data_IF_373658188177
#
_entry.id   IF_373658188177
#
_cell.length_a   1.000
_cell.length_b   1.000
_cell.length_c   1.000
_cell.angle_alpha   90.00
_cell.angle_beta   90.00
_cell.angle_gamma   90.00
#
_symmetry.space_group_name_H-M   'P 1'
#
loop_
_entity.id
_entity.type
_entity.pdbx_description
1 polymer ?
#
# COMPACT_ATOMS: atom_id res chain seq x y z
N UNK A 1 -17.81 32.77 89.24
CA UNK A 1 -17.00 32.66 90.56
C UNK A 1 -15.50 31.96 90.14
N UNK A 2 -14.24 32.43 89.86
CA UNK A 2 -12.92 32.13 89.56
C UNK A 2 -12.75 31.40 89.08
N UNK A 3 -11.75 31.68 88.17
CA UNK A 3 -10.42 30.92 87.42
C UNK A 3 -10.07 29.69 88.34
N UNK A 4 -9.78 28.71 87.78
CA UNK A 4 -7.95 28.02 88.12
C UNK A 4 -7.32 27.56 86.73
N UNK A 5 -6.18 28.13 86.17
CA UNK A 5 -5.08 27.68 85.52
C UNK A 5 -4.17 26.82 86.30
N UNK A 6 -3.45 25.60 85.42
CA UNK A 6 -2.26 25.19 85.93
C UNK A 6 -2.30 24.21 84.40
N UNK A 7 -1.92 23.88 83.47
CA UNK A 7 -0.17 23.60 82.83
C UNK A 7 0.35 22.31 83.31
N UNK A 8 0.73 21.75 82.66
CA UNK A 8 1.32 20.50 82.49
C UNK A 8 1.43 19.82 82.25
N UNK A 9 2.19 19.37 80.89
CA UNK A 9 2.87 18.55 80.86
C UNK A 9 2.03 17.21 79.46
N UNK A 10 2.41 16.58 78.00
CA UNK A 10 3.84 16.69 77.37
C UNK A 10 3.15 15.82 75.89
N UNK A 11 3.43 16.23 75.06
CA UNK A 11 3.43 14.88 73.72
C UNK A 11 2.70 14.19 73.41
N UNK A 12 1.69 14.26 72.55
CA UNK A 12 2.04 13.11 71.72
C UNK A 12 1.00 13.87 70.52
N UNK A 13 0.84 14.06 69.39
CA UNK A 13 0.97 14.57 67.91
C UNK A 13 0.72 13.13 67.40
N UNK A 14 -0.39 12.23 67.58
CA UNK A 14 -0.64 11.34 66.99
C UNK A 14 -1.84 11.78 66.04
N UNK A 15 -1.53 12.56 64.93
CA UNK A 15 -2.08 12.36 63.70
C UNK A 15 -2.04 11.40 63.16
N UNK A 16 -2.94 9.95 63.16
CA UNK A 16 -3.03 9.08 62.30
C UNK A 16 -3.85 9.37 61.00
N UNK A 17 -2.46 10.22 60.61
CA UNK A 17 -3.08 10.34 58.50
C UNK A 17 -3.03 8.60 58.44
N UNK A 18 -4.51 8.15 58.31
CA UNK A 18 -4.66 6.90 57.83
C UNK A 18 -5.03 7.64 56.42
N UNK A 19 -3.88 7.60 55.50
CA UNK A 19 -4.07 7.59 54.14
C UNK A 19 -4.66 5.90 53.89
N UNK A 20 -5.70 5.66 54.25
CA UNK A 20 -6.00 4.56 53.20
C UNK A 20 -5.79 4.91 51.61
N UNK A 21 -4.60 4.64 51.35
CA UNK A 21 -4.16 4.30 49.66
C UNK A 21 -5.10 3.16 49.56
N UNK A 22 -6.67 2.81 49.42
CA UNK A 22 -6.96 1.96 48.33
C UNK A 22 -8.19 3.13 47.21
N UNK A 23 -7.71 2.62 46.16
CA UNK A 23 -7.71 1.52 45.02
C UNK A 23 -6.07 1.18 44.70
N UNK A 24 -6.03 -0.17 44.75
CA UNK A 24 -5.12 -1.13 44.02
C UNK A 24 -5.18 -0.49 42.43
N UNK A 25 -4.28 0.21 41.87
CA UNK A 25 -4.39 0.31 40.48
C UNK A 25 -4.15 -1.59 40.12
N UNK A 26 -5.25 -2.46 39.93
CA UNK A 26 -5.46 -3.47 38.97
C UNK A 26 -4.19 -2.50 37.84
N UNK A 27 -2.78 -3.03 37.70
CA UNK A 27 -2.58 -2.79 36.81
C UNK A 27 -2.93 -4.52 36.10
N UNK A 28 -4.10 -4.42 35.20
CA UNK A 28 -4.48 -5.51 34.43
C UNK A 28 -3.27 -5.12 33.13
N UNK A 29 -2.23 -5.70 33.29
CA UNK A 29 -1.11 -5.70 31.97
C UNK A 29 -1.89 -7.17 31.36
N UNK A 30 -1.62 -7.15 29.97
CA UNK A 30 -2.13 -7.86 29.27
C UNK A 30 -3.05 -9.05 29.87
N UNK A 31 -4.07 -8.86 28.94
CA UNK A 31 -5.63 -9.51 29.31
C UNK A 31 -5.68 -10.10 28.29
N UNK A 32 -5.93 -11.55 27.72
CA UNK A 32 -6.83 -12.34 27.11
C UNK A 32 -8.35 -12.42 26.97
N UNK A 33 -9.07 -11.57 25.91
CA UNK A 33 -10.14 -11.11 25.61
C UNK A 33 -11.34 -12.24 25.39
N UNK A 34 -10.73 -13.03 24.55
CA UNK A 34 -11.51 -13.67 23.63
C UNK A 34 -10.27 -14.97 22.97
N UNK A 35 -10.43 -16.20 22.65
CA UNK A 35 -9.78 -17.01 22.21
C UNK A 35 -10.45 -18.15 21.40
N UNK A 36 -10.19 -18.36 20.24
CA UNK A 36 -10.94 -19.54 19.33
C UNK A 36 -9.86 -20.25 18.17
N UNK A 37 -9.81 -21.63 18.15
CA UNK A 37 -9.55 -22.04 17.45
C UNK A 37 -10.48 -22.53 15.95
N UNK A 38 -9.90 -22.35 14.62
CA UNK A 38 -10.64 -22.69 13.60
C UNK A 38 -9.66 -23.31 12.58
N UNK A 39 -10.32 -23.98 11.57
CA UNK A 39 -9.57 -24.13 9.95
C UNK A 39 -10.01 -23.40 8.93
N UNK A 40 -8.56 -22.58 8.15
CA UNK A 40 -8.76 -21.70 7.12
C UNK A 40 -8.48 -22.53 5.68
N UNK A 41 -9.02 -22.52 4.59
CA UNK A 41 -8.88 -22.25 3.44
C UNK A 41 -7.74 -21.56 3.34
N UNK A 42 -6.56 -21.34 2.52
CA UNK A 42 -5.62 -20.47 2.02
C UNK A 42 -5.50 -20.63 0.86
N UNK A 43 -6.15 -19.39 -0.72
CA UNK A 43 -6.01 -19.62 -1.78
C UNK A 43 -3.97 -20.19 -2.20
N UNK A 44 -4.08 -20.56 -3.27
CA UNK A 44 -3.31 -20.41 -3.92
C UNK A 44 -2.14 -19.21 -4.32
N UNK A 45 -3.17 -17.88 -4.02
CA UNK A 45 -2.15 -16.96 -4.59
C UNK A 45 -2.25 -16.02 -3.15
N UNK A 46 -1.63 -14.36 -3.00
CA UNK A 46 -1.80 -13.32 -2.76
C UNK A 46 -2.80 -13.00 -3.33
N UNK A 47 -3.41 -11.68 -3.00
CA UNK A 47 -4.05 -10.38 -3.66
C UNK A 47 -3.84 -9.59 -3.16
N UNK A 48 -3.65 -7.78 -3.46
CA UNK A 48 -3.44 -6.49 -3.08
C UNK A 48 -4.46 -6.54 -2.04
N UNK A 49 -4.60 -5.67 -1.16
CA UNK A 49 -5.49 -5.71 0.16
C UNK A 49 -5.22 -4.46 0.81
N UNK A 50 -6.06 -4.05 1.15
CA UNK A 50 -5.79 -3.18 2.66
C UNK A 50 -5.74 -3.28 4.05
N UNK A 51 -4.51 -3.32 4.71
CA UNK A 51 -4.14 -3.74 6.40
C UNK A 51 -4.15 -1.82 6.79
N UNK A 52 -4.90 -2.18 7.79
CA UNK A 52 -4.65 -1.46 9.46
C UNK A 52 -3.71 -1.40 10.09
N UNK A 53 -2.49 -0.57 10.17
CA UNK A 53 -1.94 -0.62 11.64
C UNK A 53 -1.49 0.59 11.67
N UNK A 54 -1.58 1.01 13.20
CA UNK A 54 -0.91 2.01 13.84
C UNK A 54 -1.90 3.19 13.59
N UNK A 55 -2.90 3.44 13.44
CA UNK A 55 -3.74 4.30 13.30
C UNK A 55 -4.10 4.65 11.17
N UNK A 56 -2.80 4.09 10.80
CA UNK A 56 -2.90 4.25 9.49
C UNK A 56 -3.31 3.01 8.12
N UNK A 57 -4.15 3.54 7.68
CA UNK A 57 -4.30 1.91 6.00
C UNK A 57 -2.65 2.05 5.15
N UNK A 58 -2.84 0.96 5.09
CA UNK A 58 -1.45 0.49 4.01
C UNK A 58 -2.00 -0.91 2.88
N UNK A 59 -1.77 -0.56 1.95
CA UNK A 59 -1.55 -1.57 0.53
C UNK A 59 -0.21 -2.53 0.62
N UNK A 60 -0.95 -3.93 1.21
CA UNK A 60 0.40 -4.99 0.91
C UNK A 60 -0.85 -6.16 0.14
N UNK A 61 0.07 -7.15 -0.15
CA UNK A 61 -0.44 -8.40 -0.48
C UNK A 61 -1.19 -9.05 0.87
N UNK A 62 -2.22 -9.74 0.70
CA UNK A 62 -2.83 -10.53 1.91
C UNK A 62 -2.53 -12.14 1.16
N UNK A 63 -2.84 -12.81 2.44
CA UNK A 63 -3.61 -14.11 2.03
C UNK A 63 -4.91 -13.93 2.33
N UNK A 64 -5.33 -14.41 0.86
CA UNK A 64 -6.89 -14.90 0.09
C UNK A 64 -7.28 -16.46 0.96
N UNK A 65 -7.75 -15.99 2.18
CA UNK A 65 -8.73 -16.59 3.10
C UNK A 65 -9.89 -17.44 3.23
N UNK A 66 -10.82 -18.40 3.17
CA UNK A 66 -12.02 -18.99 3.87
C UNK A 66 -12.18 -19.87 4.65
N UNK A 67 -13.13 -19.36 5.42
CA UNK A 67 -13.26 -19.88 6.75
C UNK A 67 -14.64 -21.31 6.84
N UNK A 68 -14.38 -22.04 7.54
CA UNK A 68 -14.92 -22.97 7.01
C UNK A 68 -16.51 -23.22 7.02
N UNK A 69 -17.62 -23.29 6.48
CA UNK A 69 -18.88 -22.97 5.90
C UNK A 69 -18.98 -21.93 5.35
N UNK A 70 -18.24 -21.41 4.87
CA UNK A 70 -18.65 -19.94 4.02
C UNK A 70 -17.36 -19.98 2.88
N UNK A 71 -18.68 -19.40 1.39
CA UNK A 71 -18.45 -19.69 0.19
C UNK A 71 -17.55 -17.97 -0.20
N UNK A 72 -17.60 -17.39 0.82
CA UNK A 72 -16.64 -15.82 0.40
C UNK A 72 -15.21 -15.98 1.23
N UNK A 73 -14.10 -15.33 -0.06
CA UNK A 73 -12.90 -15.23 0.38
C UNK A 73 -12.96 -13.88 1.06
N UNK A 74 -12.16 -13.92 2.10
CA UNK A 74 -11.72 -12.52 2.94
C UNK A 74 -10.03 -12.62 3.29
N UNK A 75 -9.86 -10.95 3.15
CA UNK A 75 -7.97 -10.49 3.68
C UNK A 75 -7.58 -10.70 4.69
N UNK A 76 -6.86 -11.93 4.66
CA UNK A 76 -6.08 -12.10 5.91
C UNK A 76 -4.50 -11.42 5.99
N UNK A 77 -3.80 -10.30 7.22
CA UNK A 77 -2.39 -9.66 6.34
C UNK A 77 -1.63 -10.34 7.36
N UNK A 78 -1.38 -11.26 8.07
CA UNK A 78 -0.41 -11.98 8.50
C UNK A 78 -1.05 -13.34 9.53
N UNK A 79 -0.60 -14.48 9.63
CA UNK A 79 -0.65 -15.37 10.45
C UNK A 79 1.02 -15.95 10.86
N UNK A 80 1.33 -15.86 11.62
CA UNK A 80 2.22 -16.57 12.76
C UNK A 80 2.69 -17.68 12.73
N UNK A 81 4.56 -17.83 12.25
CA UNK A 81 4.54 -19.38 11.74
C UNK A 81 4.15 -20.38 10.10
N UNK A 82 3.04 -19.13 9.36
CA UNK A 82 2.84 -19.73 8.58
C UNK A 82 4.13 -19.25 7.23
N UNK A 83 4.58 -20.20 6.87
CA UNK A 83 5.44 -20.14 5.32
C UNK A 83 4.79 -20.35 4.02
N UNK A 84 3.50 -19.13 3.35
CA UNK A 84 3.23 -19.60 2.28
C UNK A 84 3.90 -19.65 1.33
N UNK A 85 3.58 -20.52 0.01
CA UNK A 85 4.24 -20.56 -1.22
C UNK A 85 3.40 -20.82 -2.25
N UNK A 86 3.73 -19.54 -3.20
CA UNK A 86 2.43 -19.56 -4.26
C UNK A 86 2.26 -20.86 -5.51
N UNK A 87 0.87 -21.23 -5.65
CA UNK A 87 0.53 -22.43 -6.51
C UNK A 87 -0.11 -23.29 -5.60
N UNK A 88 0.17 -23.38 -4.13
CA UNK A 88 -0.78 -23.92 -3.12
C UNK A 88 -1.74 -23.59 -2.69
N UNK A 89 -2.94 -24.42 -2.21
CA UNK A 89 -3.82 -24.17 -1.75
C UNK A 89 -3.65 -25.00 0.06
N UNK A 90 -3.66 -24.36 0.57
CA UNK A 90 -3.59 -25.01 2.27
C UNK A 90 -5.01 -25.20 3.09
N UNK A 91 -4.89 -26.47 3.42
CA UNK A 91 -6.10 -26.07 4.46
C UNK A 91 -5.02 -26.11 6.03
N UNK A 92 -5.25 -24.96 7.00
CA UNK A 92 -4.39 -24.93 8.04
C UNK A 92 -5.75 -24.53 8.98
N UNK A 93 -4.74 -24.98 10.20
CA UNK A 93 -5.81 -24.76 11.64
C UNK A 93 -4.87 -23.37 12.07
N UNK A 94 -5.61 -22.46 12.88
CA UNK A 94 -4.84 -21.46 13.35
C UNK A 94 -5.81 -21.57 15.03
N UNK A 95 -5.29 -20.43 15.60
CA UNK A 95 -5.42 -20.14 17.19
C UNK A 95 -5.95 -18.43 16.42
N UNK A 96 -6.76 -17.95 16.56
CA UNK A 96 -7.13 -16.47 17.00
C UNK A 96 -7.16 -16.08 18.46
N UNK A 97 -6.23 -15.10 19.08
CA UNK A 97 -6.28 -14.36 20.18
C UNK A 97 -6.74 -12.90 20.38
N UNK A 98 -7.68 -12.87 21.38
CA UNK A 98 -7.43 -11.39 21.19
C UNK A 98 -7.26 -10.82 22.23
N UNK A 99 -6.11 -9.60 22.69
CA UNK A 99 -5.90 -8.99 23.69
C UNK A 99 -6.26 -7.83 24.52
N UNK A 100 -6.35 -7.16 25.34
CA UNK A 100 -6.40 -6.10 26.22
C UNK A 100 -5.52 -5.68 27.26
N UNK A 101 -4.92 -4.53 26.80
CA UNK A 101 -3.77 -4.30 27.34
C UNK A 101 -3.69 -2.35 27.42
N UNK A 102 -4.38 -1.94 28.45
CA UNK A 102 -4.29 -0.21 28.06
C UNK A 102 -2.93 0.50 28.57
N UNK A 103 -1.97 -0.49 28.96
CA UNK A 103 -0.41 0.15 28.94
C UNK A 103 0.18 0.09 27.46
N UNK A 104 -0.61 -0.38 26.61
CA UNK A 104 -0.12 -0.17 25.21
C UNK A 104 -0.53 0.46 23.91
N UNK A 105 0.31 1.38 23.40
CA UNK A 105 -0.43 2.60 22.67
C UNK A 105 -1.38 2.09 21.71
N UNK A 106 -1.51 1.04 21.04
CA UNK A 106 -2.74 -0.04 21.01
C UNK A 106 -3.31 -1.01 21.76
N UNK A 107 -4.10 -0.25 22.52
CA UNK A 107 -4.88 -1.00 23.53
C UNK A 107 -5.18 -2.97 23.56
N UNK A 108 -5.68 -2.68 22.15
CA UNK A 108 -6.74 -4.07 21.63
C UNK A 108 -5.94 -4.73 20.47
N UNK A 109 -5.92 -5.62 20.56
CA UNK A 109 -5.35 -5.93 19.17
C UNK A 109 -5.56 -7.71 19.15
N UNK A 110 -5.39 -8.29 18.10
CA UNK A 110 -5.67 -9.61 17.62
C UNK A 110 -4.50 -10.14 16.93
N UNK A 111 -4.10 -11.77 17.79
CA UNK A 111 -3.17 -12.58 16.94
C UNK A 111 -3.37 -13.52 16.49
N UNK A 112 -2.65 -14.34 15.48
CA UNK A 112 -3.14 -15.03 14.63
C UNK A 112 -2.01 -16.27 14.65
N UNK A 113 -1.96 -17.28 14.93
CA UNK A 113 -0.95 -18.26 15.11
C UNK A 113 -1.47 -19.38 14.39
N UNK A 114 -0.62 -19.96 13.14
CA UNK A 114 -0.54 -21.47 13.21
C UNK A 114 -0.59 -22.73 14.23
N UNK A 115 -1.39 -23.49 13.93
CA UNK A 115 -1.29 -24.64 15.03
C UNK A 115 -0.57 -26.27 14.05
N UNK A 116 -1.60 -25.81 13.38
CA UNK A 116 -1.28 -27.26 12.24
C UNK A 116 -1.55 -26.67 10.36
N UNK A 117 -0.64 -27.90 10.12
CA UNK A 117 -1.14 -27.98 8.29
C UNK A 117 -1.66 -29.16 7.77
N UNK A 118 -3.05 -28.74 7.35
CA UNK A 118 -4.07 -30.04 7.57
C UNK A 118 -4.13 -30.21 6.15
N UNK A 119 -3.62 -29.79 5.13
CA UNK A 119 -3.44 -30.26 4.18
C UNK A 119 -2.66 -28.88 3.23
N UNK A 120 -1.70 -29.32 1.92
CA UNK A 120 -1.18 -28.48 0.83
C UNK A 120 -1.15 -29.24 -0.02
N UNK A 121 -1.83 -28.62 -1.14
CA UNK A 121 -2.11 -29.29 -2.42
C UNK A 121 -1.80 -28.24 -3.74
N UNK A 122 -1.41 -29.00 -4.28
CA UNK A 122 -0.89 -27.74 -6.05
C UNK A 122 -1.95 -27.75 -6.50
N UNK A 123 -2.40 -26.45 -6.59
CA UNK A 123 -3.72 -26.07 -7.20
C UNK A 123 -3.66 -24.33 -7.45
N UNK A 124 -4.49 -24.40 -8.49
CA UNK A 124 -5.06 -22.84 -9.09
C UNK A 124 -6.26 -22.80 -8.38
N UNK A 125 -6.33 -21.65 -6.74
CA UNK A 125 -7.75 -21.85 -6.26
C UNK A 125 -8.84 -20.92 -7.07
N UNK A 126 -10.02 -20.98 -7.22
CA UNK A 126 -10.94 -20.74 -8.13
C UNK A 126 -11.68 -19.16 -7.65
N UNK A 127 -12.56 -18.80 -7.85
CA UNK A 127 -13.42 -17.40 -7.65
C UNK A 127 -12.80 -16.72 -6.58
N UNK A 128 -11.62 -16.19 -6.62
CA UNK A 128 -11.07 -14.68 -5.83
C UNK A 128 -11.54 -13.59 -6.34
N UNK A 129 -11.70 -13.05 -5.72
CA UNK A 129 -11.73 -11.43 -6.02
C UNK A 129 -10.34 -11.07 -6.26
N UNK A 130 -10.03 -10.47 -7.59
CA UNK A 130 -8.95 -9.65 -7.90
C UNK A 130 -7.72 -8.79 -6.99
N UNK A 131 -8.57 -8.40 -6.30
CA UNK A 131 -8.04 -7.29 -4.76
C UNK A 131 -9.24 -7.55 -3.83
N UNK A 132 -8.68 -7.22 -2.90
CA UNK A 132 -9.51 -6.79 -1.17
C UNK A 132 -9.05 -5.18 -0.94
N UNK A 133 -8.85 -4.49 -2.11
CA UNK A 133 -8.89 -2.95 -1.95
C UNK A 133 -10.30 -2.24 -2.10
N UNK A 134 -10.87 -1.64 -1.01
CA UNK A 134 -12.21 -1.01 -0.83
C UNK A 134 -12.32 0.50 -1.51
N UNK A 135 -13.09 0.60 -2.21
CA UNK A 135 -13.33 1.93 -3.43
C UNK A 135 -13.04 2.93 -2.51
N UNK A 136 -13.47 3.47 -1.06
CA UNK A 136 -13.09 4.55 -0.69
C UNK A 136 -11.56 4.55 -0.59
N UNK A 137 -10.59 3.66 -0.92
CA UNK A 137 -9.17 3.66 -0.75
C UNK A 137 -8.39 4.65 -2.07
N UNK A 138 -9.21 3.65 -3.14
CA UNK A 138 -8.66 4.50 -4.56
C UNK A 138 -8.88 5.51 -4.57
N UNK A 139 -10.45 5.90 -4.86
CA UNK A 139 -11.25 6.87 -5.13
C UNK A 139 -10.32 8.58 -4.52
N UNK A 140 -9.68 8.50 -3.34
CA UNK A 140 -9.49 9.48 -2.72
C UNK A 140 -8.04 10.05 -3.60
N UNK A 141 -7.62 8.23 -4.34
CA UNK A 141 -6.35 8.90 -5.26
C UNK A 141 -6.52 9.87 -6.66
N UNK A 142 -5.86 10.87 -7.12
CA UNK A 142 -6.39 11.77 -8.53
C UNK A 142 -5.82 10.29 -9.11
N UNK A 143 -6.54 10.94 -10.32
CA UNK A 143 -6.43 10.24 -11.67
C UNK A 143 -5.47 10.85 -12.41
N UNK A 144 -4.61 9.89 -13.65
CA UNK A 144 -3.41 10.56 -13.81
C UNK A 144 -3.54 12.20 -14.48
N UNK A 145 -2.87 12.06 -14.42
CA UNK A 145 -2.51 13.64 -15.14
C UNK A 145 -1.80 13.56 -16.57
N UNK A 146 -2.26 13.30 -17.71
CA UNK A 146 -1.75 13.24 -18.99
C UNK A 146 -1.52 14.37 -19.18
N UNK A 147 0.26 14.56 -20.03
CA UNK A 147 0.53 15.65 -20.82
C UNK A 147 1.13 15.08 -21.75
N UNK A 148 1.40 15.80 -23.34
CA UNK A 148 1.98 15.66 -23.98
C UNK A 148 2.79 16.80 -24.62
N UNK A 149 3.52 16.84 -25.34
CA UNK A 149 4.61 17.64 -26.45
C UNK A 149 5.03 16.88 -27.53
N UNK A 150 4.54 17.63 -28.95
CA UNK A 150 4.57 17.94 -30.09
C UNK A 150 5.35 18.82 -31.15
N UNK A 151 6.04 18.06 -31.74
CA UNK A 151 6.94 18.94 -32.74
C UNK A 151 6.84 18.67 -33.78
N UNK A 152 6.09 18.53 -34.96
CA UNK A 152 6.09 17.73 -36.02
C UNK A 152 5.10 19.21 -36.90
N UNK A 153 5.02 18.89 -38.17
CA UNK A 153 4.70 19.72 -39.27
C UNK A 153 3.30 19.31 -39.70
N UNK A 154 2.59 18.35 -39.35
CA UNK A 154 1.43 17.79 -39.18
C UNK A 154 1.20 17.47 -37.68
N UNK A 155 1.02 18.21 -36.70
CA UNK A 155 1.47 17.51 -34.96
C UNK A 155 -0.24 17.33 -34.86
N UNK A 156 -1.58 17.78 -35.69
CA UNK A 156 -2.85 17.30 -35.37
C UNK A 156 -2.85 16.12 -35.22
N UNK A 157 -2.70 15.63 -36.59
CA UNK A 157 -2.89 14.12 -36.56
C UNK A 157 -2.21 13.05 -35.62
N UNK A 158 -1.06 13.67 -34.99
CA UNK A 158 -0.20 13.01 -33.96
C UNK A 158 -1.25 13.27 -32.74
N UNK A 159 -1.53 14.59 -31.83
CA UNK A 159 -2.00 15.04 -30.92
C UNK A 159 -3.44 14.26 -30.76
N UNK A 160 -4.06 14.03 -32.01
CA UNK A 160 -5.62 13.14 -31.88
C UNK A 160 -5.03 11.77 -31.48
N UNK A 161 -4.29 11.00 -32.31
CA UNK A 161 -3.96 9.86 -31.93
C UNK A 161 -3.40 9.49 -30.16
N UNK A 162 -2.55 10.29 -29.99
CA UNK A 162 -2.13 10.34 -28.42
C UNK A 162 -3.29 10.56 -27.66
N UNK A 163 -4.33 11.32 -27.56
CA UNK A 163 -5.57 12.01 -27.04
C UNK A 163 -6.44 10.55 -27.19
N UNK A 164 -6.81 9.98 -28.28
CA UNK A 164 -7.55 8.68 -28.37
C UNK A 164 -6.81 7.22 -27.75
N UNK A 165 -5.94 6.89 -27.72
CA UNK A 165 -4.68 6.66 -27.65
C UNK A 165 -3.87 6.07 -26.50
N UNK A 166 -3.86 6.98 -25.16
CA UNK A 166 -3.17 7.26 -24.57
C UNK A 166 -2.07 5.52 -24.01
N UNK A 167 -1.01 5.43 -23.71
CA UNK A 167 -0.40 4.25 -23.42
C UNK A 167 -0.65 3.34 -21.80
N UNK A 168 -1.20 4.26 -21.20
CA UNK A 168 -1.78 4.05 -20.12
C UNK A 168 -3.77 4.33 -19.94
N UNK A 169 -4.47 3.59 -19.51
CA UNK A 169 -5.70 4.14 -19.20
C UNK A 169 -5.73 5.90 -18.48
N UNK A 170 -6.38 6.27 -18.61
CA UNK A 170 -6.69 7.69 -17.85
C UNK A 170 -7.61 7.89 -17.01
N UNK A 171 -8.76 6.89 -16.85
CA UNK A 171 -9.76 6.79 -16.33
C UNK A 171 -9.58 5.40 -14.75
N UNK A 172 -8.30 4.90 -14.44
CA UNK A 172 -7.76 4.04 -13.67
C UNK A 172 -7.69 5.30 -12.70
N UNK A 173 -7.06 4.54 -11.26
CA UNK A 173 -6.95 4.79 -9.92
C UNK A 173 -5.65 3.46 -9.90
N UNK A 174 -4.18 4.54 -10.27
CA UNK A 174 -3.00 3.70 -9.67
C UNK A 174 -2.44 3.73 -8.62
N UNK A 175 -1.80 2.08 -8.13
CA UNK A 175 -1.54 2.10 -6.46
C UNK A 175 -0.31 1.30 -7.00
N UNK A 176 0.38 1.55 -6.06
CA UNK A 176 2.05 1.12 -5.69
C UNK A 176 2.22 0.28 -4.60
N UNK A 177 2.26 -0.78 -4.65
CA UNK A 177 2.85 -1.51 -3.06
C UNK A 177 3.93 -2.36 -3.22
N UNK A 178 4.43 -2.91 -1.81
CA UNK A 178 5.24 -3.65 -1.64
C UNK A 178 4.46 -5.10 -1.74
N UNK A 179 4.84 -6.44 -2.29
CA UNK A 179 4.37 -8.03 -2.09
C UNK A 179 4.68 -8.66 -0.88
N UNK A 180 4.54 -9.85 -0.73
CA UNK A 180 5.43 -10.47 0.06
C UNK A 180 6.90 -10.96 -0.37
N UNK A 181 7.04 -10.80 -1.48
CA UNK A 181 8.33 -11.18 -1.80
C UNK A 181 9.44 -9.57 -1.58
N UNK A 182 9.24 -8.68 -1.18
CA UNK A 182 9.48 -7.43 -1.24
C UNK A 182 9.41 -6.93 -2.64
N UNK A 183 9.18 -7.16 -3.43
CA UNK A 183 9.20 -6.73 -5.07
C UNK A 183 7.93 -5.52 -5.01
N UNK A 184 8.60 -4.52 -5.89
CA UNK A 184 7.48 -3.77 -5.68
C UNK A 184 6.04 -4.01 -7.43
N UNK A 185 4.52 -3.85 -6.88
CA UNK A 185 4.02 -4.16 -8.11
C UNK A 185 3.38 -3.34 -8.12
N UNK A 186 2.62 -2.68 -8.99
CA UNK A 186 1.79 -1.83 -10.21
C UNK A 186 0.27 -2.34 -10.07
N UNK A 187 -0.91 -1.91 -9.93
CA UNK A 187 -2.12 -2.21 -10.13
C UNK A 187 -3.04 -0.93 -10.75
N UNK A 188 -3.80 -1.37 -11.62
CA UNK A 188 -4.39 0.10 -11.73
C UNK A 188 -6.09 -0.55 -11.45
N UNK A 189 -7.33 0.27 -10.91
CA UNK A 189 -8.54 -0.35 -10.62
C UNK A 189 -9.47 0.90 -11.65
N UNK A 190 -10.43 0.91 -11.88
CA UNK A 190 -11.38 1.33 -12.11
C UNK A 190 -12.51 1.10 -11.29
N UNK A 191 -12.72 -0.15 -11.48
CA UNK A 191 -14.05 -0.78 -10.08
C UNK A 191 -13.74 -2.28 -10.16
N UNK A 192 -14.30 -2.80 -9.41
CA UNK A 192 -13.96 -4.12 -8.70
C UNK A 192 -14.12 -5.47 -9.86
N UNK A 193 -14.49 -4.61 -11.04
CA UNK A 193 -14.89 -6.15 -12.18
C UNK A 193 -13.69 -5.52 -13.35
N UNK A 194 -12.96 -3.75 -13.28
CA UNK A 194 -12.23 -3.52 -14.30
C UNK A 194 -11.04 -3.16 -13.58
N UNK A 195 -10.05 -4.33 -13.51
CA UNK A 195 -8.85 -4.27 -12.95
C UNK A 195 -7.32 -4.67 -13.68
N UNK A 196 -6.31 -4.22 -14.04
CA UNK A 196 -5.04 -3.89 -14.36
C UNK A 196 -4.19 -4.80 -12.99
N UNK A 197 -3.71 -5.44 -13.75
CA UNK A 197 -2.27 -6.32 -12.87
C UNK A 197 -3.12 -7.11 -12.05
N UNK A 198 -2.17 -7.70 -10.66
CA UNK A 198 -0.86 -6.87 -10.59
C UNK A 198 0.09 -6.67 -11.65
N UNK A 199 0.99 -6.03 -11.68
CA UNK A 199 2.15 -6.37 -12.49
C UNK A 199 3.74 -6.07 -11.45
N UNK A 200 4.81 -6.61 -11.69
CA UNK A 200 5.50 -6.52 -10.52
C UNK A 200 6.41 -5.39 -11.50
N UNK A 201 7.10 -4.61 -11.58
CA UNK A 201 8.07 -3.17 -11.36
C UNK A 201 9.26 -3.43 -11.13
N UNK A 202 10.09 -3.76 -12.13
CA UNK A 202 11.46 -3.69 -12.16
C UNK A 202 12.33 -2.62 -11.87
N UNK A 203 12.74 -2.24 -11.25
CA UNK A 203 13.52 -0.94 -11.26
C UNK A 203 14.99 -0.77 -10.96
N UNK A 204 15.07 0.17 -12.57
CA UNK A 204 16.75 -0.09 -12.89
C UNK A 204 17.29 2.08 -12.61
N UNK A 205 18.24 1.63 -12.18
CA UNK A 205 18.82 3.17 -11.78
C UNK A 205 19.59 3.76 -12.97
N UNK A 206 18.83 4.63 -13.34
CA UNK A 206 19.82 5.59 -14.32
C UNK A 206 20.17 6.84 -14.14
N UNK A 207 21.08 6.93 -14.75
CA UNK A 207 21.85 8.21 -15.04
C UNK A 207 21.42 9.91 -15.71
N UNK A 208 20.67 10.53 -14.61
CA UNK A 208 20.04 11.26 -14.47
C UNK A 208 20.74 12.47 -16.08
N UNK A 209 21.80 12.11 -16.39
CA UNK A 209 22.57 12.61 -17.53
C UNK A 209 22.17 12.36 -18.83
N UNK A 210 21.71 10.46 -18.42
CA UNK A 210 20.88 10.18 -19.79
C UNK A 210 19.37 10.33 -20.54
N UNK A 211 18.95 11.40 -19.41
CA UNK A 211 17.31 11.88 -19.75
C UNK A 211 17.62 12.19 -21.37
N UNK A 212 16.64 11.86 -21.76
CA UNK A 212 15.69 12.46 -23.51
C UNK A 212 15.64 14.00 -23.29
N UNK A 213 16.81 14.50 -23.78
CA UNK A 213 16.48 16.07 -24.48
C UNK A 213 14.50 16.84 -25.00
N UNK A 214 14.40 15.83 -25.48
CA UNK A 214 12.55 15.55 -25.26
C UNK A 214 12.04 15.84 -24.29
N UNK A 215 12.12 15.60 -23.20
CA UNK A 215 11.99 15.38 -21.91
C UNK A 215 11.33 17.37 -21.17
N UNK A 216 12.39 18.11 -21.76
CA UNK A 216 12.67 19.45 -21.57
C UNK A 216 11.30 20.63 -22.15
N UNK A 217 10.57 19.46 -23.16
CA UNK A 217 9.15 20.43 -23.22
C UNK A 217 8.33 20.12 -22.65
N UNK A 218 8.20 19.09 -21.61
CA UNK A 218 7.59 18.69 -20.34
C UNK A 218 8.02 18.69 -18.93
N UNK A 219 8.40 19.59 -18.36
CA UNK A 219 9.03 20.14 -17.23
C UNK A 219 8.47 19.66 -16.39
N UNK A 220 9.33 18.73 -15.37
CA UNK A 220 8.80 18.21 -13.97
C UNK A 220 8.28 19.11 -13.08
N UNK A 221 6.74 19.15 -12.59
CA UNK A 221 6.10 20.03 -11.65
C UNK A 221 6.13 19.38 -10.47
N UNK A 222 7.35 20.10 -9.75
CA UNK A 222 7.13 19.40 -8.37
C UNK A 222 8.54 19.27 -7.48
N UNK A 223 8.67 18.89 -6.26
CA UNK A 223 9.83 18.85 -5.90
C UNK A 223 9.96 17.44 -5.75
N UNK A 224 11.41 16.76 -7.08
CA UNK A 224 11.29 15.57 -7.58
C UNK A 224 12.76 15.60 -6.29
N UNK A 225 12.68 14.15 -6.02
CA UNK A 225 13.93 13.55 -6.01
C UNK A 225 14.96 13.37 -7.22
N UNK A 226 15.96 13.75 -7.44
CA UNK A 226 16.78 14.21 -8.74
C UNK A 226 17.27 12.41 -8.76
N UNK A 227 16.79 11.32 -8.96
CA UNK A 227 17.11 10.26 -9.23
C UNK A 227 16.37 9.66 -10.35
N UNK A 228 16.67 9.72 -11.37
CA UNK A 228 15.79 8.67 -12.66
C UNK A 228 15.84 7.24 -12.72
N UNK A 229 14.79 6.55 -12.48
CA UNK A 229 15.23 5.44 -12.65
C UNK A 229 14.12 4.90 -14.02
N UNK A 230 14.62 3.59 -14.56
CA UNK A 230 13.71 3.08 -15.70
C UNK A 230 13.09 2.08 -15.01
N UNK A 231 11.49 2.44 -15.17
CA UNK A 231 10.34 1.12 -14.62
C UNK A 231 9.92 0.09 -16.16
N UNK A 232 10.60 -1.35 -16.14
CA UNK A 232 9.52 -2.32 -16.73
C UNK A 232 8.77 -2.96 -15.74
N UNK A 233 8.10 -3.76 -16.71
CA UNK A 233 6.53 -4.13 -15.74
C UNK A 233 6.40 -6.00 -16.51
N UNK A 234 6.40 -7.04 -15.27
CA UNK A 234 6.74 -8.55 -15.53
C UNK A 234 5.13 -9.24 -14.77
N UNK A 235 4.74 -9.81 -15.80
CA UNK A 235 3.51 -10.54 -15.25
C UNK A 235 4.54 -11.37 -13.35
N UNK A 236 3.09 -11.86 -12.84
CA UNK A 236 3.46 -12.75 -11.63
C UNK A 236 4.45 -13.78 -11.97
N UNK A 237 4.53 -14.37 -13.51
CA UNK A 237 5.67 -15.31 -13.42
C UNK A 237 7.01 -14.54 -13.81
N UNK A 238 6.93 -13.45 -13.93
CA UNK A 238 8.53 -12.59 -14.38
C UNK A 238 8.47 -12.53 -16.43
N UNK A 239 7.47 -12.61 -16.52
CA UNK A 239 7.27 -12.54 -18.17
C UNK A 239 7.17 -10.79 -18.52
N UNK A 240 7.91 -10.79 -19.70
CA UNK A 240 6.88 -9.52 -19.75
C UNK A 240 5.96 -9.14 -20.33
N UNK A 241 5.15 -8.08 -19.26
CA UNK A 241 3.93 -7.39 -19.98
C UNK A 241 4.02 -6.48 -21.29
N UNK A 242 2.28 -6.26 -21.70
CA UNK A 242 2.25 -5.29 -22.64
C UNK A 242 2.37 -3.56 -22.10
N UNK A 243 2.42 -3.57 -20.84
CA UNK A 243 2.84 -2.40 -20.41
C UNK A 243 4.01 -1.90 -20.76
N UNK A 244 4.42 -0.83 -21.61
CA UNK A 244 5.71 -0.47 -22.14
C UNK A 244 6.75 -0.54 -21.01
N UNK A 245 8.11 -0.18 -21.10
CA UNK A 245 9.10 0.61 -20.24
C UNK A 245 8.58 1.95 -20.00
N UNK A 246 9.00 2.63 -18.79
CA UNK A 246 8.71 3.96 -18.23
C UNK A 246 10.40 4.91 -17.85
N UNK A 247 10.21 5.76 -18.38
CA UNK A 247 11.73 6.30 -17.72
C UNK A 247 10.43 7.47 -16.53
N UNK A 248 11.03 7.38 -14.91
CA UNK A 248 10.61 7.53 -13.89
C UNK A 248 11.47 8.25 -12.74
N UNK A 249 10.44 9.15 -12.69
CA UNK A 249 10.66 10.56 -11.98
C UNK A 249 10.13 10.02 -10.04
N UNK A 250 10.24 10.38 -9.11
CA UNK A 250 9.64 9.95 -7.68
C UNK A 250 9.48 11.30 -7.16
N UNK A 251 8.85 11.87 -6.56
CA UNK A 251 8.57 13.15 -6.45
C UNK A 251 7.79 13.48 -5.30
N UNK A 252 7.65 14.42 -4.12
CA UNK A 252 6.86 15.02 -3.47
C UNK A 252 5.69 16.07 -3.64
N UNK A 253 4.62 16.16 -3.53
CA UNK A 253 3.83 16.95 -3.64
C UNK A 253 3.75 17.64 -2.31
N UNK A 254 3.52 19.18 -2.41
CA UNK A 254 3.80 19.91 -2.08
C UNK A 254 2.96 20.36 -0.24
N UNK A 255 1.75 19.45 -0.51
CA UNK A 255 0.48 19.27 0.32
C UNK A 255 1.23 18.74 1.67
N UNK A 256 2.50 17.64 2.01
CA UNK A 256 2.97 17.09 3.20
C UNK A 256 2.92 18.65 4.31
N UNK A 257 2.60 18.34 5.20
CA UNK A 257 2.20 19.02 6.77
C UNK A 257 4.14 18.47 7.33
N UNK A 258 4.32 17.36 6.92
CA UNK A 258 5.43 16.42 7.91
C UNK A 258 6.90 17.00 7.35
N UNK A 259 7.55 17.16 8.15
CA UNK A 259 9.25 17.00 7.97
C UNK A 259 9.75 16.28 6.99
N UNK A 260 9.94 16.19 5.93
CA UNK A 260 10.35 15.01 4.81
C UNK A 260 9.38 14.21 4.51
N UNK A 261 8.57 14.26 3.66
CA UNK A 261 7.21 13.37 3.73
C UNK A 261 8.06 12.10 2.41
N UNK A 262 7.30 10.93 3.11
CA UNK A 262 7.88 9.73 1.73
C UNK A 262 7.43 10.40 0.51
N UNK A 263 8.04 9.80 -0.53
CA UNK A 263 7.33 10.21 -1.75
C UNK A 263 6.03 9.64 -1.91
N UNK A 264 4.94 10.67 -2.74
CA UNK A 264 3.78 10.16 -2.81
C UNK A 264 3.10 10.24 -4.49
N UNK A 265 4.77 10.48 -5.47
CA UNK A 265 4.13 10.94 -6.85
C UNK A 265 5.06 10.34 -7.51
N UNK A 266 4.83 9.94 -8.74
CA UNK A 266 5.73 9.04 -9.59
C UNK A 266 5.07 9.75 -11.14
N UNK A 267 6.28 10.33 -11.69
CA UNK A 267 6.24 10.73 -12.98
C UNK A 267 6.68 10.16 -14.17
N UNK A 268 5.90 9.23 -14.88
CA UNK A 268 6.03 8.47 -15.76
C UNK A 268 6.59 9.25 -17.11
N UNK A 269 7.39 8.80 -17.96
CA UNK A 269 7.76 9.67 -18.79
C UNK A 269 8.24 8.45 -20.14
N UNK A 270 7.58 9.13 -21.48
CA UNK A 270 7.92 8.14 -22.17
C UNK A 270 8.39 8.87 -24.01
N UNK A 271 9.42 8.50 -24.74
CA UNK A 271 9.82 9.13 -25.76
C UNK A 271 8.97 8.50 -26.60
N UNK A 272 8.51 9.21 -28.09
CA UNK A 272 7.64 8.55 -28.68
C UNK A 272 7.92 8.79 -30.02
N UNK A 273 9.16 9.14 -30.38
CA UNK A 273 9.55 10.04 -31.33
C UNK A 273 9.63 9.15 -32.24
N UNK A 274 10.05 8.23 -32.17
CA UNK A 274 10.75 6.97 -33.29
C UNK A 274 9.33 6.45 -33.87
N UNK A 275 8.62 5.65 -32.67
CA UNK A 275 7.21 5.40 -32.95
C UNK A 275 6.13 6.22 -34.11
N UNK A 276 6.39 7.61 -33.83
CA UNK A 276 5.59 8.21 -34.76
C UNK A 276 6.34 8.80 -36.02
N UNK A 277 7.61 8.90 -35.92
CA UNK A 277 7.87 8.78 -37.15
C UNK A 277 7.78 7.89 -38.50
N UNK A 278 7.62 6.33 -37.49
CA UNK A 278 7.05 5.35 -38.40
C UNK A 278 6.11 5.60 -38.47
N UNK A 279 4.98 5.78 -37.44
CA UNK A 279 3.67 5.90 -37.88
C UNK A 279 3.29 6.55 -38.81
N UNK A 280 3.66 8.19 -38.80
CA UNK A 280 3.32 9.13 -39.46
C UNK A 280 5.00 9.87 -40.63
N UNK A 281 5.00 9.10 -41.11
CA UNK A 281 6.37 9.45 -42.14
C UNK A 281 6.21 10.74 -42.49
N UNK A 282 5.06 11.12 -43.26
CA UNK A 282 4.80 12.47 -43.78
C UNK A 282 4.24 13.78 -43.15
N UNK A 283 4.27 13.15 -41.46
CA UNK A 283 3.97 14.67 -40.44
C UNK A 283 5.49 15.21 -40.14
N UNK A 284 6.13 15.04 -40.78
CA UNK A 284 8.14 15.85 -40.57
C UNK A 284 8.12 15.66 -38.94
N UNK A 285 7.88 14.47 -38.27
CA UNK A 285 7.67 14.39 -36.78
C UNK A 285 9.49 14.51 -36.20
N UNK A 286 9.62 15.55 -35.36
CA UNK A 286 11.28 16.07 -34.99
C UNK A 286 11.05 15.29 -33.23
N UNK A 287 9.95 15.61 -32.36
CA UNK A 287 9.63 15.18 -30.89
C UNK A 287 8.45 15.04 -30.30
N UNK A 288 8.10 13.72 -30.18
CA UNK A 288 6.96 13.46 -29.51
C UNK A 288 7.30 12.79 -27.88
N UNK A 289 6.76 13.63 -26.99
CA UNK A 289 7.12 12.71 -25.82
C UNK A 289 5.54 13.11 -25.07
N UNK A 290 5.58 11.42 -23.42
CA UNK A 290 4.27 11.82 -23.25
C UNK A 290 4.86 12.00 -21.35
N UNK A 291 4.04 12.46 -20.93
CA UNK A 291 4.01 12.50 -19.36
C UNK A 291 3.09 12.13 -18.64
N UNK A 292 3.37 10.96 -17.53
CA UNK A 292 1.87 11.04 -16.67
C UNK A 292 1.88 11.17 -15.50
N UNK A 293 1.43 11.86 -14.51
CA UNK A 293 1.41 12.21 -12.96
C UNK A 293 0.75 11.66 -12.22
N UNK A 294 1.06 10.25 -11.65
CA UNK A 294 0.35 9.34 -10.83
C UNK A 294 0.47 9.45 -9.22
N UNK A 295 -0.38 9.88 -8.33
CA UNK A 295 -0.38 9.39 -7.04
C UNK A 295 0.22 8.13 -7.08
N UNK A 296 0.80 8.11 -5.58
CA UNK A 296 1.11 7.13 -4.80
C UNK A 296 1.23 7.10 -3.63
N UNK A 297 0.94 5.69 -2.82
CA UNK A 297 0.30 5.74 -1.64
C UNK A 297 0.41 6.80 -0.75
#
# INVERSE_FOLDING_TARGET
MKTKNLVGILMLFLFTYTFISCDKEDEAGRKITDYKEYVLTVASEMKPGVMWSEGNNFLKEVYVVKKENTEDWEAMGYIDGFEFERGYEYKIKISETSYLDHSMGQPAWTEYDLLDVLSKEEKNSENMPSHFIPEWFYEERVLPKYKYAVEADKKEVIETDLKENSIIPLDYHYLVYSGGDDLLRWIAIKDDENTLGPCIIKSENKDPGEMPESYKLLPLEGHVNGSMMGWSFLDEEGNETNYPSFDVFVGRTTKSKSFNPAPNTVYLYKDLTEYYKNKYPEAGVKTVVVSYTVGIN
#
